data_IF_155074524733
#
_entry.id   IF_155074524733
#
_cell.length_a   1.000
_cell.length_b   1.000
_cell.length_c   1.000
_cell.angle_alpha   90.00
_cell.angle_beta   90.00
_cell.angle_gamma   90.00
#
_symmetry.space_group_name_H-M   'P 1'
#
loop_
_entity.id
_entity.type
_entity.pdbx_description
1 polymer ?
#
# COMPACT_ATOMS: atom_id res chain seq x y z
N UNK A 1 16.59 -35.25 -60.49
CA UNK A 1 15.62 -33.99 -60.17
C UNK A 1 15.21 -33.64 -58.89
N UNK A 2 15.52 -32.47 -58.18
CA UNK A 2 15.03 -32.54 -56.84
C UNK A 2 13.69 -31.78 -57.09
N UNK A 3 12.64 -32.16 -56.13
CA UNK A 3 11.34 -31.31 -56.32
C UNK A 3 11.25 -30.42 -55.18
N UNK A 4 11.50 -29.21 -55.33
CA UNK A 4 11.22 -28.13 -54.49
C UNK A 4 9.63 -28.14 -54.11
N UNK A 5 9.79 -27.98 -52.74
CA UNK A 5 9.04 -27.93 -51.52
C UNK A 5 8.85 -26.79 -50.82
N UNK A 6 7.22 -25.95 -51.74
CA UNK A 6 6.95 -24.49 -50.67
C UNK A 6 7.67 -24.40 -49.84
N UNK A 7 8.24 -23.59 -49.22
CA UNK A 7 8.87 -23.17 -47.97
C UNK A 7 7.52 -23.10 -46.88
N UNK A 8 6.38 -22.67 -47.14
CA UNK A 8 5.09 -22.41 -46.45
C UNK A 8 4.79 -23.68 -45.87
N UNK A 9 4.80 -24.93 -46.80
CA UNK A 9 4.10 -26.13 -46.49
C UNK A 9 5.51 -27.10 -45.55
N UNK A 10 6.66 -26.73 -45.69
CA UNK A 10 7.74 -27.22 -44.80
C UNK A 10 7.23 -26.47 -43.49
N UNK A 11 7.56 -25.12 -43.17
CA UNK A 11 7.13 -24.13 -41.86
C UNK A 11 5.78 -25.03 -41.76
N UNK A 12 4.21 -25.63 -41.94
CA UNK A 12 2.96 -26.09 -41.60
C UNK A 12 3.52 -27.22 -41.05
N UNK A 13 4.18 -27.89 -41.64
CA UNK A 13 4.53 -29.81 -41.52
C UNK A 13 5.40 -29.29 -39.82
N UNK A 14 6.38 -28.83 -40.09
CA UNK A 14 7.65 -28.43 -38.84
C UNK A 14 6.91 -27.66 -37.48
N UNK A 15 5.59 -26.61 -37.38
CA UNK A 15 4.69 -26.43 -36.82
C UNK A 15 3.91 -27.50 -36.33
N UNK A 16 3.32 -28.76 -37.04
CA UNK A 16 2.47 -29.52 -36.50
C UNK A 16 2.88 -30.20 -35.67
N UNK A 17 4.25 -31.07 -36.32
CA UNK A 17 5.08 -31.87 -35.79
C UNK A 17 5.94 -31.20 -34.26
N UNK A 18 5.97 -30.11 -33.95
CA UNK A 18 6.37 -29.73 -32.77
C UNK A 18 5.27 -29.29 -31.62
N UNK A 19 4.04 -29.33 -32.62
CA UNK A 19 2.76 -29.09 -31.61
C UNK A 19 2.13 -30.79 -30.83
N UNK A 20 2.50 -31.84 -31.60
CA UNK A 20 2.37 -33.19 -31.53
C UNK A 20 3.12 -33.92 -30.72
N UNK A 21 4.16 -33.88 -30.02
CA UNK A 21 5.10 -34.51 -29.62
C UNK A 21 5.07 -35.09 -28.44
N UNK A 22 5.05 -36.65 -28.70
CA UNK A 22 5.00 -38.11 -27.59
C UNK A 22 6.69 -38.32 -27.55
N UNK A 23 7.49 -38.00 -26.29
CA UNK A 23 8.44 -37.85 -25.62
C UNK A 23 9.55 -39.19 -26.49
N UNK A 24 9.37 -40.34 -27.21
CA UNK A 24 9.70 -41.49 -27.18
C UNK A 24 9.18 -42.19 -28.72
N UNK A 25 8.68 -41.56 -29.85
CA UNK A 25 7.92 -42.27 -30.97
C UNK A 25 9.68 -42.61 -32.28
N UNK A 26 10.37 -43.42 -31.99
CA UNK A 26 11.09 -43.18 -33.51
C UNK A 26 10.79 -42.42 -34.76
N UNK A 27 11.37 -41.55 -34.97
CA UNK A 27 11.60 -40.15 -36.24
C UNK A 27 10.91 -40.26 -37.00
N UNK A 28 11.42 -41.66 -38.09
CA UNK A 28 11.88 -41.75 -39.68
C UNK A 28 10.88 -41.86 -39.87
N UNK A 29 8.93 -42.02 -40.20
CA UNK A 29 7.77 -41.34 -40.75
C UNK A 29 8.05 -40.08 -40.80
N UNK A 30 8.32 -39.10 -39.98
CA UNK A 30 8.66 -37.76 -40.07
C UNK A 30 9.68 -36.72 -40.29
N UNK A 31 10.27 -37.53 -41.08
CA UNK A 31 10.96 -37.52 -42.07
C UNK A 31 11.05 -37.13 -43.83
N UNK A 32 9.68 -37.81 -44.48
CA UNK A 32 9.00 -38.08 -45.73
C UNK A 32 8.32 -37.13 -45.76
N UNK A 33 7.92 -36.34 -47.03
CA UNK A 33 7.06 -35.41 -47.00
C UNK A 33 5.64 -36.77 -47.83
N UNK A 34 4.67 -36.09 -47.14
CA UNK A 34 3.69 -37.16 -47.27
C UNK A 34 2.96 -37.16 -49.13
N UNK A 35 3.95 -36.21 -50.01
CA UNK A 35 3.03 -35.72 -51.14
C UNK A 35 4.12 -36.24 -52.01
N UNK A 36 5.51 -36.15 -51.70
CA UNK A 36 6.61 -36.63 -53.28
C UNK A 36 7.04 -37.59 -52.39
N UNK A 37 6.86 -38.48 -51.14
CA UNK A 37 8.02 -39.55 -50.15
C UNK A 37 9.12 -39.09 -50.43
N UNK A 38 10.36 -37.78 -50.62
CA UNK A 38 11.13 -37.47 -50.45
C UNK A 38 11.54 -37.22 -48.94
N UNK A 39 12.75 -37.43 -48.30
CA UNK A 39 13.37 -36.85 -47.44
C UNK A 39 13.62 -35.52 -47.09
N UNK A 40 13.08 -34.87 -45.89
CA UNK A 40 13.46 -33.29 -45.95
C UNK A 40 14.84 -33.69 -45.64
N UNK A 41 15.67 -32.18 -46.68
CA UNK A 41 17.34 -32.04 -46.25
C UNK A 41 17.28 -31.69 -44.40
N UNK A 42 16.69 -30.60 -44.07
CA UNK A 42 16.70 -29.69 -43.09
C UNK A 42 16.46 -30.64 -41.79
N UNK A 43 17.15 -31.04 -40.68
CA UNK A 43 16.01 -30.96 -39.89
C UNK A 43 15.26 -30.60 -38.97
N UNK A 44 14.01 -30.77 -37.99
CA UNK A 44 13.08 -30.03 -37.36
C UNK A 44 14.07 -29.16 -35.92
N UNK A 45 13.42 -27.75 -36.39
CA UNK A 45 13.81 -27.57 -35.15
C UNK A 45 14.26 -27.43 -33.36
N UNK A 46 15.17 -27.44 -32.46
CA UNK A 46 14.75 -27.80 -31.40
C UNK A 46 14.40 -27.02 -30.51
N UNK A 47 13.14 -27.34 -29.63
CA UNK A 47 12.64 -25.97 -28.64
C UNK A 47 13.30 -25.39 -27.82
N UNK A 48 13.51 -24.27 -28.36
CA UNK A 48 14.04 -23.41 -27.15
C UNK A 48 14.44 -23.90 -25.93
N UNK A 49 15.68 -23.58 -25.35
CA UNK A 49 16.34 -24.15 -23.71
C UNK A 49 15.18 -23.51 -22.96
N UNK A 50 14.39 -22.39 -22.95
CA UNK A 50 13.76 -21.98 -22.25
C UNK A 50 12.36 -22.81 -21.76
N UNK A 51 11.57 -23.07 -22.84
CA UNK A 51 10.47 -24.15 -22.62
C UNK A 51 10.73 -25.57 -22.12
N UNK A 52 12.38 -25.91 -22.21
CA UNK A 52 12.20 -27.33 -21.61
C UNK A 52 12.59 -26.48 -19.98
N UNK A 53 13.30 -25.75 -19.42
CA UNK A 53 13.49 -25.17 -18.39
C UNK A 53 11.53 -25.31 -17.74
N UNK A 54 11.02 -24.52 -18.64
CA UNK A 54 9.83 -23.85 -18.20
C UNK A 54 8.86 -25.36 -17.65
N UNK A 55 9.12 -26.20 -18.46
CA UNK A 55 8.44 -27.53 -17.77
C UNK A 55 8.56 -28.57 -17.28
N UNK A 56 10.33 -27.92 -16.99
CA UNK A 56 10.38 -28.62 -15.86
C UNK A 56 10.11 -28.33 -14.58
N UNK A 57 10.43 -27.02 -14.44
CA UNK A 57 9.91 -25.92 -13.08
C UNK A 57 7.90 -26.28 -12.85
N UNK A 58 7.39 -26.34 -13.92
CA UNK A 58 6.25 -26.53 -13.94
C UNK A 58 5.56 -28.32 -13.10
N UNK A 59 6.65 -29.21 -13.96
CA UNK A 59 6.70 -30.57 -12.95
C UNK A 59 6.76 -30.56 -11.68
N UNK A 60 8.02 -30.24 -11.36
CA UNK A 60 8.39 -29.93 -10.25
C UNK A 60 7.50 -28.67 -9.10
N UNK A 61 6.84 -28.15 -9.66
CA UNK A 61 6.03 -26.92 -9.04
C UNK A 61 4.63 -28.61 -8.09
N UNK A 62 4.06 -29.39 -9.13
CA UNK A 62 3.29 -29.92 -8.95
C UNK A 62 3.22 -31.09 -7.40
N UNK A 63 4.65 -31.96 -7.76
CA UNK A 63 5.45 -32.72 -6.90
C UNK A 63 5.41 -31.79 -5.23
N UNK A 64 6.22 -30.50 -5.18
CA UNK A 64 6.05 -29.49 -4.41
C UNK A 64 5.01 -29.22 -3.54
N UNK A 65 4.03 -28.74 -4.69
CA UNK A 65 2.64 -28.79 -4.04
C UNK A 65 2.52 -29.77 -3.19
N UNK A 66 2.80 -31.06 -3.81
CA UNK A 66 1.64 -31.83 -3.30
C UNK A 66 2.43 -32.61 -1.67
N UNK A 67 3.38 -31.91 -1.50
CA UNK A 67 4.53 -32.43 -0.63
C UNK A 67 3.73 -31.08 0.79
N UNK A 68 3.69 -30.14 -0.01
CA UNK A 68 3.36 -29.01 1.24
C UNK A 68 1.65 -29.93 1.92
N UNK A 69 1.05 -30.18 1.01
CA UNK A 69 -0.45 -30.25 0.90
C UNK A 69 -0.50 -31.59 2.45
N UNK A 70 0.44 -32.43 2.25
CA UNK A 70 0.46 -33.59 2.90
C UNK A 70 1.04 -33.39 4.47
N UNK A 71 2.30 -32.43 4.15
CA UNK A 71 2.80 -32.03 5.63
C UNK A 71 2.12 -30.92 6.40
N UNK A 72 0.86 -29.93 5.41
CA UNK A 72 -0.16 -29.47 6.11
C UNK A 72 -0.90 -30.23 6.93
N UNK A 73 -1.14 -31.22 6.32
CA UNK A 73 -2.16 -32.21 6.58
C UNK A 73 -2.18 -32.83 7.94
N UNK A 74 -0.51 -33.37 7.42
CA UNK A 74 0.00 -34.05 8.99
C UNK A 74 -0.09 -32.62 10.26
N UNK A 75 0.25 -31.53 10.08
CA UNK A 75 0.75 -31.18 10.84
C UNK A 75 -1.16 -30.38 11.44
N UNK A 76 -2.24 -30.28 10.46
CA UNK A 76 -3.52 -30.51 11.10
C UNK A 76 -3.39 -31.41 12.16
N UNK A 77 -3.92 -32.46 11.27
CA UNK A 77 -4.01 -33.56 12.56
C UNK A 77 -2.87 -33.95 13.76
N UNK A 78 -1.99 -33.34 13.61
CA UNK A 78 -1.12 -33.77 15.36
C UNK A 78 -1.54 -32.07 16.34
N UNK A 79 -1.87 -31.50 15.80
CA UNK A 79 -2.14 -30.19 16.13
C UNK A 79 -3.68 -29.79 17.04
N UNK A 80 -4.37 -30.62 16.73
CA UNK A 80 -5.57 -31.04 17.04
C UNK A 80 -6.87 -29.52 16.64
N UNK A 81 -6.20 -28.34 15.80
CA UNK A 81 -7.11 -27.88 15.64
C UNK A 81 -8.28 -27.83 14.74
N UNK A 82 -9.16 -26.83 15.16
CA UNK A 82 -10.27 -26.89 14.33
C UNK A 82 -10.32 -26.68 13.01
N UNK A 83 -10.55 -26.99 12.22
CA UNK A 83 -10.49 -27.08 10.14
C UNK A 83 -10.56 -25.42 10.22
N UNK A 84 -12.27 -25.35 10.99
CA UNK A 84 -12.33 -23.90 10.58
C UNK A 84 -11.69 -22.40 10.99
N UNK A 85 -10.95 -22.49 11.64
CA UNK A 85 -10.02 -21.84 12.30
C UNK A 85 -8.63 -21.61 11.70
N UNK A 86 -8.27 -22.80 11.25
CA UNK A 86 -7.25 -22.73 10.36
C UNK A 86 -7.46 -22.09 9.01
N UNK A 87 -9.04 -22.34 8.33
CA UNK A 87 -9.14 -21.81 6.96
C UNK A 87 -9.11 -20.36 7.40
N UNK A 88 -9.77 -19.96 8.10
CA UNK A 88 -9.03 -18.49 8.49
C UNK A 88 -8.03 -17.98 8.39
N UNK A 89 -6.90 -18.63 9.43
CA UNK A 89 -5.41 -18.12 9.38
C UNK A 89 -4.96 -18.46 7.98
N UNK A 90 -5.29 -20.02 7.46
CA UNK A 90 -4.94 -19.76 5.81
C UNK A 90 -5.34 -18.95 4.77
N UNK A 91 -6.79 -18.67 5.14
CA UNK A 91 -7.26 -17.21 3.97
C UNK A 91 -6.58 -15.80 4.34
N UNK A 92 -6.19 -15.70 5.75
CA UNK A 92 -5.34 -14.57 5.72
C UNK A 92 -4.18 -14.66 5.42
N UNK A 93 -3.55 -15.55 5.98
CA UNK A 93 -2.01 -16.12 5.23
C UNK A 93 -1.66 -16.01 4.08
N UNK A 94 -2.63 -16.65 3.00
CA UNK A 94 -2.48 -16.54 2.02
C UNK A 94 -3.04 -15.23 1.01
N UNK A 95 -4.27 -14.48 1.65
CA UNK A 95 -4.39 -12.90 1.24
C UNK A 95 -2.78 -12.08 1.70
N UNK A 96 -1.98 -12.74 3.28
CA UNK A 96 -0.82 -11.75 2.82
C UNK A 96 0.33 -12.45 1.89
N UNK A 97 0.49 -13.89 1.91
CA UNK A 97 1.14 -13.86 0.43
C UNK A 97 0.91 -13.48 -0.68
N UNK A 98 -0.38 -13.01 -1.19
CA UNK A 98 -0.78 -12.73 -2.35
C UNK A 98 -0.73 -11.16 -2.37
N UNK A 99 -0.24 -10.28 -1.73
CA UNK A 99 0.06 -9.14 -1.24
C UNK A 99 1.52 -8.69 -0.81
N UNK A 100 2.10 -9.99 -0.48
CA UNK A 100 3.54 -9.73 -0.10
C UNK A 100 4.32 -10.28 -1.45
N UNK A 101 4.32 -11.31 -2.00
CA UNK A 101 4.83 -12.13 -3.23
C UNK A 101 5.12 -11.12 -4.27
N UNK A 102 3.90 -10.28 -4.59
CA UNK A 102 4.80 -8.94 -5.74
C UNK A 102 5.66 -8.13 -5.08
N UNK A 103 5.73 -8.43 -4.05
CA UNK A 103 6.84 -7.69 -3.31
C UNK A 103 8.29 -7.78 -2.95
N UNK A 104 7.98 -9.20 -2.68
CA UNK A 104 9.45 -9.54 -2.34
C UNK A 104 10.55 -10.14 -3.71
N UNK A 105 9.20 -10.17 -5.01
CA UNK A 105 9.89 -10.45 -6.34
C UNK A 105 9.36 -9.06 -6.72
N UNK A 106 10.62 -8.36 -7.44
CA UNK A 106 10.49 -7.19 -7.47
C UNK A 106 9.91 -7.38 -9.65
N UNK A 107 8.88 -7.78 -9.36
CA UNK A 107 7.50 -7.61 -10.69
C UNK A 107 7.07 -6.48 -10.60
N UNK A 108 8.33 -5.60 -11.19
CA UNK A 108 6.94 -4.65 -11.51
C UNK A 108 6.02 -4.39 -12.72
N UNK A 109 5.05 -4.76 -11.89
CA UNK A 109 3.89 -4.66 -11.94
C UNK A 109 3.67 -2.80 -13.18
N UNK A 110 3.61 -3.10 -13.87
CA UNK A 110 3.74 -1.38 -14.98
C UNK A 110 2.43 -0.92 -14.04
N UNK A 111 2.99 -0.23 -13.18
CA UNK A 111 1.28 0.82 -13.25
C UNK A 111 1.13 1.22 -14.70
N UNK A 112 0.62 0.63 -15.11
CA UNK A 112 -0.30 1.21 -16.43
C UNK A 112 -1.32 2.39 -15.92
N UNK A 113 -0.70 3.69 -16.23
CA UNK A 113 -1.10 5.32 -16.20
C UNK A 113 -2.41 4.98 -17.27
N UNK A 114 -3.08 4.21 -17.28
CA UNK A 114 -5.00 4.29 -17.80
C UNK A 114 -5.31 5.49 -18.06
N UNK A 115 -4.90 6.33 -19.04
CA UNK A 115 -4.93 7.64 -19.47
C UNK A 115 -5.08 7.35 -21.48
N UNK A 116 -5.94 6.52 -21.81
CA UNK A 116 -6.28 6.78 -23.11
C UNK A 116 -7.70 5.12 -23.20
N UNK A 117 -8.72 5.71 -23.88
CA UNK A 117 -10.40 5.24 -24.27
C UNK A 117 -10.04 3.44 -24.96
N UNK A 118 -8.91 2.75 -24.89
CA UNK A 118 -8.77 1.88 -24.97
C UNK A 118 -8.41 0.00 -24.75
N UNK A 119 -9.03 0.43 -23.47
CA UNK A 119 -8.35 -1.10 -23.27
C UNK A 119 -9.57 -2.09 -23.09
N UNK A 120 -10.08 -2.60 -24.09
CA UNK A 120 -10.55 -4.08 -24.07
C UNK A 120 -10.10 -5.18 -24.89
N UNK A 121 -10.13 -5.99 -23.70
CA UNK A 121 -9.82 -7.68 -23.93
C UNK A 121 -9.10 -8.96 -22.98
N UNK A 122 -8.27 -8.09 -22.07
CA UNK A 122 -7.93 -9.04 -20.79
C UNK A 122 -8.54 -8.07 -19.43
N UNK A 123 -9.53 -8.47 -19.39
CA UNK A 123 -10.37 -7.24 -17.95
C UNK A 123 -10.86 -8.70 -17.97
N UNK A 124 -9.80 -9.06 -17.06
CA UNK A 124 -10.15 -10.43 -15.34
C UNK A 124 -10.90 -9.47 -14.55
N UNK A 125 -12.34 -9.53 -14.69
CA UNK A 125 -13.28 -9.05 -13.59
C UNK A 125 -12.80 -9.91 -12.11
N UNK A 126 -11.67 -9.25 -11.49
CA UNK A 126 -11.17 -8.94 -10.29
C UNK A 126 -10.93 -8.23 -10.08
N UNK A 127 -11.76 -7.01 -9.66
CA UNK A 127 -12.12 -5.85 -8.44
C UNK A 127 -12.74 -6.06 -7.60
N UNK A 128 -12.21 -6.73 -6.39
CA UNK A 128 -12.69 -7.35 -4.85
C UNK A 128 -12.62 -5.98 -4.93
N UNK A 129 -13.52 -5.11 -4.23
CA UNK A 129 -13.48 -3.59 -3.82
C UNK A 129 -12.42 -3.65 -3.15
N UNK A 130 -11.26 -2.68 -4.11
CA UNK A 130 -9.82 -2.27 -3.23
C UNK A 130 -10.48 -0.99 -2.30
N UNK A 131 -10.36 -1.43 -1.47
CA UNK A 131 -10.30 -0.15 0.04
C UNK A 131 -9.28 1.11 -0.75
N UNK A 132 -9.74 2.13 -1.05
CA UNK A 132 -8.90 3.03 -1.63
C UNK A 132 -8.13 3.82 -0.84
N UNK A 133 -7.09 3.03 -0.15
CA UNK A 133 -6.62 3.33 1.12
C UNK A 133 -4.96 4.09 0.75
N UNK A 134 -4.90 6.00 0.91
CA UNK A 134 -4.33 6.92 0.34
C UNK A 134 -4.00 7.38 1.72
N UNK A 135 -2.48 8.21 1.75
CA UNK A 135 -2.56 8.99 3.02
C UNK A 135 -3.48 10.07 2.77
N UNK A 136 -4.19 10.90 4.04
CA UNK A 136 -5.31 11.88 3.90
C UNK A 136 -6.36 10.85 4.51
N UNK A 137 -6.57 9.66 4.15
CA UNK A 137 -7.24 8.77 4.63
C UNK A 137 -7.20 8.80 6.15
N UNK A 138 -8.58 9.21 7.07
CA UNK A 138 -8.77 8.79 7.99
C UNK A 138 -9.56 7.17 8.58
N UNK A 139 -8.97 6.47 9.82
CA UNK A 139 -9.43 5.91 10.32
C UNK A 139 -9.84 6.17 11.45
N UNK A 140 -11.47 5.81 11.52
CA UNK A 140 -11.97 5.60 12.85
C UNK A 140 -12.62 4.06 13.52
N UNK A 141 -12.29 4.31 14.70
CA UNK A 141 -12.36 2.68 15.00
C UNK A 141 -13.99 2.36 15.22
N UNK A 142 -14.32 1.02 15.31
CA UNK A 142 -15.45 0.98 15.86
C UNK A 142 -15.56 0.41 17.12
N UNK A 143 -16.45 0.48 17.54
CA UNK A 143 -16.85 -0.03 19.62
C UNK A 143 -16.62 -1.46 19.28
N UNK A 144 -16.28 -2.23 17.84
CA UNK A 144 -16.21 -3.88 17.90
C UNK A 144 -14.16 -3.45 18.05
N UNK A 145 -13.34 -2.26 18.08
CA UNK A 145 -12.10 -2.32 18.18
C UNK A 145 -11.57 -3.23 19.55
N UNK A 146 -10.64 -4.52 19.02
CA UNK A 146 -10.24 -5.21 20.85
C UNK A 146 -9.29 -4.52 21.39
N UNK A 147 -8.56 -3.53 20.81
CA UNK A 147 -7.32 -2.56 21.39
C UNK A 147 -7.76 -1.97 22.40
N UNK A 148 -7.14 -1.86 23.57
CA UNK A 148 -7.66 -0.62 24.48
C UNK A 148 -7.46 0.74 24.27
N UNK A 149 -6.00 0.35 23.20
CA UNK A 149 -5.27 1.82 23.25
C UNK A 149 -6.20 2.25 22.16
N UNK A 150 -6.30 1.79 20.91
CA UNK A 150 -7.57 2.05 19.49
C UNK A 150 -8.74 2.47 19.67
N UNK A 151 -9.17 1.78 21.31
CA UNK A 151 -10.83 1.91 21.14
C UNK A 151 -10.83 3.19 20.98
N UNK A 152 -11.88 3.82 20.66
CA UNK A 152 -12.52 5.22 20.29
C UNK A 152 -11.53 6.44 19.79
N UNK A 153 -10.56 5.80 19.35
CA UNK A 153 -9.20 6.64 18.06
C UNK A 153 -9.92 7.20 16.75
N UNK A 154 -9.69 8.09 16.45
CA UNK A 154 -9.31 8.37 15.24
C UNK A 154 -8.35 8.38 14.89
N UNK A 155 -7.56 8.01 13.41
CA UNK A 155 -6.14 7.88 13.09
C UNK A 155 -5.89 8.73 11.75
N UNK A 156 -5.01 9.45 11.65
CA UNK A 156 -4.67 9.93 10.10
C UNK A 156 -3.74 9.23 9.71
N UNK A 157 -4.16 8.87 8.47
CA UNK A 157 -3.34 7.64 7.71
C UNK A 157 -2.15 8.50 6.86
N UNK A 158 -0.70 9.07 7.19
CA UNK A 158 0.21 9.71 6.55
C UNK A 158 0.95 8.97 5.54
N UNK A 159 1.14 7.49 5.92
CA UNK A 159 2.10 7.04 5.08
C UNK A 159 1.02 5.50 4.29
N UNK A 160 1.08 5.25 2.99
CA UNK A 160 0.36 4.01 3.24
C UNK A 160 1.21 3.39 1.77
N UNK A 161 1.84 2.44 1.80
CA UNK A 161 2.74 1.84 0.35
C UNK A 161 1.89 -0.11 0.61
N UNK A 162 1.80 -0.30 -0.44
CA UNK A 162 1.33 -1.99 -0.41
C UNK A 162 2.39 -3.02 -0.04
N UNK A 163 4.05 -2.56 0.04
CA UNK A 163 5.14 -3.41 0.13
C UNK A 163 5.53 -2.88 1.19
N UNK A 164 5.31 -2.04 1.69
CA UNK A 164 6.04 -1.13 3.34
C UNK A 164 5.06 -0.91 4.22
N UNK A 165 3.80 -1.04 4.26
CA UNK A 165 2.71 -1.32 5.35
C UNK A 165 2.27 0.30 5.34
N UNK A 166 1.80 0.46 6.45
CA UNK A 166 0.78 1.63 6.83
C UNK A 166 1.10 2.17 7.98
N UNK A 167 1.14 3.72 7.67
CA UNK A 167 1.62 4.66 9.35
C UNK A 167 0.65 5.52 9.53
N UNK A 168 0.28 6.23 10.67
CA UNK A 168 -1.01 6.60 11.00
C UNK A 168 -0.47 7.57 12.08
N UNK A 169 -1.42 8.72 12.37
CA UNK A 169 -1.07 9.29 13.16
C UNK A 169 -2.12 9.40 14.29
N UNK A 170 -2.60 9.22 15.31
CA UNK A 170 -4.13 9.46 16.30
C UNK A 170 -4.05 10.73 16.59
N UNK A 171 -5.35 11.07 16.47
CA UNK A 171 -5.25 12.62 16.57
C UNK A 171 -5.85 13.22 17.91
N UNK A 172 -7.04 12.28 18.42
CA UNK A 172 -7.79 12.61 19.63
C UNK A 172 -7.57 12.03 20.73
N UNK A 173 -5.80 11.19 21.34
CA UNK A 173 -5.35 11.24 22.62
C UNK A 173 -4.59 12.13 22.85
N UNK A 174 -4.78 12.62 24.08
CA UNK A 174 -4.10 13.24 25.23
C UNK A 174 -2.13 13.00 25.24
N UNK A 175 -1.18 13.81 25.67
CA UNK A 175 -0.14 13.33 25.87
C UNK A 175 -0.08 13.35 27.25
N UNK A 176 0.36 12.81 28.43
CA UNK A 176 0.91 13.07 29.63
C UNK A 176 1.94 14.27 30.16
N UNK A 177 1.73 14.80 30.99
CA UNK A 177 2.28 15.68 31.40
C UNK A 177 3.68 15.54 31.18
N UNK A 178 4.20 15.09 31.59
CA UNK A 178 5.84 14.51 31.78
C UNK A 178 6.36 14.49 30.79
N UNK A 179 5.69 13.94 29.68
CA UNK A 179 6.46 13.95 28.17
C UNK A 179 6.57 15.43 27.63
N UNK A 180 5.29 16.11 27.78
CA UNK A 180 5.21 17.55 27.19
C UNK A 180 6.43 18.10 28.19
N UNK A 181 6.88 18.31 29.15
CA UNK A 181 8.06 18.82 30.15
C UNK A 181 8.83 18.23 29.55
N UNK A 182 9.04 17.13 29.32
CA UNK A 182 10.54 16.58 28.39
C UNK A 182 10.42 17.19 27.43
N UNK A 183 9.86 17.72 26.38
CA UNK A 183 9.51 17.94 25.09
C UNK A 183 10.06 19.53 24.88
N UNK A 184 8.97 20.29 26.02
CA UNK A 184 9.60 21.83 25.86
C UNK A 184 10.96 21.85 26.42
N UNK A 185 11.30 21.12 27.57
CA UNK A 185 12.99 21.37 27.76
C UNK A 185 13.82 21.27 26.75
N UNK A 186 13.52 20.09 25.60
CA UNK A 186 14.62 19.81 24.81
C UNK A 186 14.49 20.92 23.91
N UNK A 187 13.49 21.78 23.56
CA UNK A 187 13.08 22.72 23.03
C UNK A 187 13.45 23.89 23.48
N UNK A 188 13.59 24.68 25.02
CA UNK A 188 13.80 25.62 25.59
C UNK A 188 15.24 26.62 24.65
N UNK A 189 16.08 25.74 24.54
CA UNK A 189 17.19 26.38 24.04
C UNK A 189 17.28 26.78 22.93
N UNK A 190 16.22 26.66 21.82
CA UNK A 190 15.88 26.60 20.40
C UNK A 190 15.06 27.97 20.70
N UNK A 191 14.00 28.47 21.62
CA UNK A 191 13.11 29.24 21.40
C UNK A 191 13.00 30.90 22.58
N UNK A 192 13.13 31.58 21.44
CA UNK A 192 13.08 32.99 22.37
C UNK A 192 11.75 33.24 23.04
N UNK A 193 10.67 32.95 22.58
CA UNK A 193 9.30 33.50 23.08
C UNK A 193 8.53 32.00 23.83
N UNK A 194 8.66 31.64 25.05
CA UNK A 194 7.88 30.79 25.85
C UNK A 194 6.71 31.07 25.67
N UNK A 195 6.24 32.41 25.51
CA UNK A 195 4.82 32.18 25.35
C UNK A 195 3.97 31.56 24.17
N UNK A 196 5.05 31.34 23.18
CA UNK A 196 4.41 30.75 22.22
C UNK A 196 4.36 28.93 22.59
N UNK A 197 4.86 28.35 23.25
CA UNK A 197 4.95 26.99 23.77
C UNK A 197 3.65 27.23 24.06
N UNK A 198 3.25 27.05 25.06
CA UNK A 198 1.66 27.25 25.46
C UNK A 198 0.57 27.44 24.51
N UNK A 199 0.77 27.75 23.38
CA UNK A 199 -0.12 27.27 22.18
C UNK A 199 0.34 26.31 21.66
N UNK A 200 0.72 25.44 21.50
CA UNK A 200 0.97 23.95 20.56
C UNK A 200 -0.23 22.48 21.65
N UNK A 201 -0.38 22.23 21.01
CA UNK A 201 -1.52 20.77 22.03
C UNK A 201 -0.27 19.71 21.64
N UNK A 202 -0.25 19.32 22.63
CA UNK A 202 0.33 18.05 22.36
C UNK A 202 -0.79 16.68 22.54
N UNK A 203 -0.28 15.55 22.11
CA UNK A 203 -1.21 14.53 21.62
C UNK A 203 -0.12 13.34 21.45
N UNK A 204 -0.85 11.98 21.61
CA UNK A 204 -0.11 10.75 21.71
C UNK A 204 -0.74 10.13 19.84
N UNK A 205 0.54 10.34 19.17
CA UNK A 205 0.20 9.95 17.52
C UNK A 205 0.00 8.15 17.83
N UNK A 206 0.97 7.74 18.44
CA UNK A 206 0.67 6.08 18.79
C UNK A 206 1.46 5.68 19.42
N UNK A 207 1.30 3.78 19.37
CA UNK A 207 2.70 3.20 20.81
C UNK A 207 3.84 3.51 20.16
N UNK A 208 4.20 3.25 18.84
CA UNK A 208 5.09 3.01 18.30
C UNK A 208 6.45 4.31 18.19
N UNK A 209 7.62 4.54 18.20
CA UNK A 209 8.42 5.18 18.73
C UNK A 209 7.97 6.49 19.55
N UNK A 210 7.74 6.28 20.56
CA UNK A 210 6.87 7.19 21.57
C UNK A 210 8.01 8.57 21.96
N UNK A 211 8.99 8.35 21.64
CA UNK A 211 10.26 9.47 21.98
C UNK A 211 10.51 10.19 20.62
N UNK A 212 10.06 10.04 19.74
CA UNK A 212 9.87 10.73 18.12
C UNK A 212 8.58 11.60 18.36
N UNK A 213 8.63 12.52 17.67
CA UNK A 213 7.27 13.11 17.47
C UNK A 213 7.19 14.03 16.04
N UNK A 214 5.68 14.22 15.86
CA UNK A 214 5.55 14.92 14.60
C UNK A 214 4.46 16.13 14.72
N UNK A 215 4.62 16.86 13.78
CA UNK A 215 4.50 18.49 14.26
C UNK A 215 3.07 18.02 13.13
N UNK A 216 1.57 18.13 13.61
CA UNK A 216 0.83 18.30 12.89
C UNK A 216 0.38 19.74 12.23
N UNK A 217 -0.12 20.44 12.01
CA UNK A 217 -0.12 22.10 11.43
C UNK A 217 -1.31 22.00 10.67
N UNK A 218 -2.57 22.67 11.05
CA UNK A 218 -3.86 23.06 10.64
C UNK A 218 -3.89 24.19 10.15
N UNK A 219 -4.17 24.79 8.93
CA UNK A 219 -4.55 26.02 8.56
C UNK A 219 -6.29 25.94 8.34
N UNK A 220 -7.04 26.61 9.02
CA UNK A 220 -8.18 27.50 8.58
C UNK A 220 -8.80 27.71 7.23
N UNK A 221 -7.74 28.78 6.97
CA UNK A 221 -7.69 29.48 5.84
C UNK A 221 -7.61 28.95 4.55
N UNK A 222 -6.16 27.71 4.16
CA UNK A 222 -6.52 26.21 3.49
C UNK A 222 -7.81 25.82 2.87
N UNK A 223 -8.65 25.43 4.48
CA UNK A 223 -9.49 24.42 4.18
C UNK A 223 -10.97 25.06 3.16
N UNK A 224 -10.57 26.74 2.64
CA UNK A 224 -12.32 27.18 1.99
C UNK A 224 -11.60 27.64 0.93
N UNK A 225 -12.18 27.12 -0.14
CA UNK A 225 -11.61 27.67 -1.55
C UNK A 225 -11.58 29.38 -2.02
N UNK A 226 -12.12 29.89 -0.73
CA UNK A 226 -12.33 31.34 -1.21
C UNK A 226 -11.10 32.08 -0.22
N UNK A 227 -10.24 32.25 0.57
CA UNK A 227 -8.99 32.72 1.21
C UNK A 227 -7.54 32.71 0.91
N UNK A 228 -7.77 33.56 -0.41
CA UNK A 228 -6.64 34.51 -0.91
C UNK A 228 -5.78 35.61 0.06
N UNK A 229 -5.81 35.07 1.41
CA UNK A 229 -4.62 35.35 2.17
C UNK A 229 -3.69 35.00 1.63
N UNK A 230 -2.46 36.45 2.14
CA UNK A 230 -0.90 36.44 1.87
C UNK A 230 0.13 35.48 2.81
N UNK A 231 -0.80 35.18 3.51
CA UNK A 231 -0.05 34.23 4.59
C UNK A 231 -0.59 32.82 4.49
N UNK A 232 -1.48 32.45 3.39
CA UNK A 232 -1.48 31.00 3.28
C UNK A 232 -0.25 29.82 3.01
N UNK A 233 0.23 28.94 3.18
CA UNK A 233 0.86 28.44 3.01
C UNK A 233 0.60 27.61 1.52
N UNK A 234 -0.38 27.28 1.44
CA UNK A 234 -0.99 27.12 -0.11
C UNK A 234 -0.58 27.60 -1.56
N UNK A 235 -0.27 28.91 -0.71
CA UNK A 235 0.43 29.81 -2.22
C UNK A 235 1.53 29.59 -2.55
N UNK A 236 2.23 28.56 -2.16
CA UNK A 236 3.94 28.32 -2.53
C UNK A 236 3.87 27.46 -3.59
N UNK A 237 4.42 28.02 -4.69
CA UNK A 237 4.14 27.83 -6.05
C UNK A 237 4.59 26.47 -6.17
N UNK A 238 3.48 25.64 -7.31
CA UNK A 238 3.77 23.98 -7.69
C UNK A 238 5.12 23.66 -8.38
N UNK A 239 5.58 24.56 -9.27
CA UNK A 239 6.79 24.65 -10.13
C UNK A 239 8.09 24.12 -9.99
N UNK A 240 8.34 23.93 -8.56
CA UNK A 240 10.04 23.94 -7.89
C UNK A 240 9.70 22.98 -7.44
N UNK A 241 10.00 21.33 -8.03
CA UNK A 241 10.46 20.43 -7.82
C UNK A 241 11.62 19.90 -6.70
N UNK A 242 12.45 20.78 -6.33
CA UNK A 242 12.96 21.19 -5.22
C UNK A 242 12.97 22.18 -4.41
N UNK A 243 12.15 22.86 -3.69
CA UNK A 243 11.67 23.58 -3.01
C UNK A 243 11.44 23.12 -1.46
N UNK A 244 12.78 22.85 -0.89
CA UNK A 244 13.01 23.44 0.82
C UNK A 244 12.77 24.46 0.98
N UNK A 245 11.27 25.39 1.31
CA UNK A 245 10.61 26.17 1.62
C UNK A 245 10.23 25.58 2.77
N UNK A 246 10.93 25.60 3.88
CA UNK A 246 11.00 26.33 5.35
C UNK A 246 9.31 26.31 5.53
N UNK A 247 8.92 24.99 6.48
CA UNK A 247 8.77 24.67 7.68
C UNK A 247 7.69 24.03 8.09
N UNK A 248 6.39 24.04 7.36
CA UNK A 248 5.08 23.34 6.99
C UNK A 248 5.25 22.08 7.15
N UNK A 249 6.04 21.18 6.43
CA UNK A 249 6.03 19.67 5.81
C UNK A 249 5.35 19.22 4.83
N UNK A 250 4.66 18.10 4.77
CA UNK A 250 3.94 17.40 4.05
C UNK A 250 2.76 17.81 3.72
N UNK A 251 2.22 18.06 2.67
CA UNK A 251 0.39 18.30 2.44
C UNK A 251 0.23 17.01 2.56
N UNK A 252 -0.80 16.57 3.56
CA UNK A 252 -1.95 15.55 3.34
C UNK A 252 -3.06 15.54 2.66
N UNK A 253 -3.85 16.87 3.63
CA UNK A 253 -4.95 16.98 2.90
C UNK A 253 -5.18 18.72 3.01
N UNK A 254 -6.08 19.43 2.34
CA UNK A 254 -6.02 20.62 1.74
C UNK A 254 -6.32 21.46 3.87
N UNK A 255 -4.99 21.92 3.34
CA UNK A 255 -4.82 22.79 4.58
C UNK A 255 -4.26 22.09 5.99
N UNK A 256 -3.69 20.79 5.86
CA UNK A 256 -3.56 19.94 6.63
C UNK A 256 -1.93 19.24 6.36
N UNK A 257 -1.45 19.97 7.43
CA UNK A 257 0.44 19.72 6.76
C UNK A 257 1.00 18.84 7.96
N UNK A 258 1.91 18.37 7.64
CA UNK A 258 2.77 16.69 8.06
C UNK A 258 3.88 17.63 8.70
N UNK A 259 4.94 17.61 9.51
CA UNK A 259 5.95 18.30 9.33
C UNK A 259 7.12 17.44 11.01
N UNK A 260 8.46 17.64 11.11
CA UNK A 260 9.10 17.29 12.25
C UNK A 260 8.96 18.83 12.55
N UNK A 261 9.22 20.01 12.10
CA UNK A 261 10.26 21.24 12.53
C UNK A 261 9.16 21.89 13.12
N UNK A 262 9.90 22.76 14.26
CA UNK A 262 8.97 23.73 14.75
C UNK A 262 8.91 25.39 14.45
N UNK A 263 9.95 25.28 13.21
CA UNK A 263 9.63 26.64 12.99
C UNK A 263 8.13 27.25 13.00
N UNK A 264 7.60 26.68 12.07
CA UNK A 264 6.35 26.96 11.92
C UNK A 264 5.19 27.73 13.05
N UNK A 265 5.43 27.46 13.74
CA UNK A 265 5.07 27.78 15.17
C UNK A 265 5.19 29.39 15.70
N UNK A 266 6.54 29.96 15.33
CA UNK A 266 7.52 30.80 15.65
C UNK A 266 7.09 31.65 14.74
N UNK A 267 7.14 31.15 13.04
CA UNK A 267 6.77 32.16 11.91
C UNK A 267 5.16 32.82 12.53
N UNK A 268 4.48 32.18 12.98
CA UNK A 268 2.72 32.67 13.11
C UNK A 268 2.52 33.20 14.76
N UNK A 269 3.21 33.12 15.24
CA UNK A 269 3.26 33.56 16.57
C UNK A 269 2.57 34.85 17.11
N UNK A 270 2.45 35.68 16.11
CA UNK A 270 1.89 36.97 16.13
C UNK A 270 0.52 36.63 15.58
N UNK A 271 0.46 35.66 14.92
CA UNK A 271 -1.32 35.41 14.50
C UNK A 271 -2.33 34.87 15.45
N UNK A 272 -3.49 35.37 15.44
CA UNK A 272 -4.64 35.07 15.98
C UNK A 272 -5.00 33.47 16.06
N UNK A 273 -4.65 32.57 17.24
CA UNK A 273 -4.74 31.54 17.58
C UNK A 273 -5.85 30.22 17.06
N UNK A 274 -7.02 31.31 15.84
CA UNK A 274 -7.99 30.73 15.70
C UNK A 274 -7.29 30.21 13.90
N UNK A 275 -6.50 30.71 13.32
CA UNK A 275 -6.47 30.69 11.79
C UNK A 275 -5.12 29.25 12.19
N UNK A 276 -4.41 29.37 12.78
CA UNK A 276 -3.24 28.50 12.73
C UNK A 276 -3.43 27.56 14.02
N UNK A 277 -3.97 26.19 13.73
CA UNK A 277 -3.31 25.41 14.82
C UNK A 277 -2.05 24.54 14.77
N UNK A 278 -1.59 23.91 15.65
CA UNK A 278 -0.27 23.29 15.82
C UNK A 278 -0.26 22.49 17.28
N UNK A 279 -0.21 21.15 16.93
CA UNK A 279 -0.19 19.80 17.40
C UNK A 279 1.19 19.12 17.32
N UNK A 280 1.34 18.72 18.44
CA UNK A 280 2.89 18.21 18.62
C UNK A 280 2.02 16.34 18.82
N UNK A 281 2.31 15.62 17.58
CA UNK A 281 1.92 14.19 18.50
C UNK A 281 3.13 13.58 18.58
N UNK A 282 2.89 12.45 19.49
CA UNK A 282 4.32 11.88 19.90
C UNK A 282 3.99 10.71 19.46
N UNK A 283 4.90 9.75 18.54
CA UNK A 283 4.56 8.71 18.14
C UNK A 283 3.65 8.34 17.08
N UNK A 284 3.65 7.09 16.42
CA UNK A 284 2.93 6.74 15.63
C UNK A 284 2.09 5.40 15.83
N UNK A 285 0.92 5.39 14.73
CA UNK A 285 0.48 3.58 14.92
C UNK A 285 1.09 3.72 13.32
N UNK A 286 1.75 1.93 13.47
CA UNK A 286 2.21 1.17 12.65
C UNK A 286 1.23 -0.12 11.87
N UNK A 287 1.38 -0.52 10.91
CA UNK A 287 0.63 -1.47 10.77
C UNK A 287 1.53 -2.16 9.45
N UNK A 288 1.75 -3.81 10.04
CA UNK A 288 2.56 -4.38 8.72
C UNK A 288 1.57 -4.37 7.69
N UNK A 289 2.62 -5.16 6.94
CA UNK A 289 1.84 -5.21 4.93
C UNK A 289 0.81 -5.83 5.34
N UNK A 290 -0.44 -5.33 4.81
CA UNK A 290 -1.91 -6.63 4.33
C UNK A 290 -2.42 -6.58 5.92
N UNK A 291 -1.98 -6.06 7.11
CA UNK A 291 -2.77 -6.07 8.41
C UNK A 291 -4.15 -4.94 8.54
N UNK A 292 -3.64 -3.66 7.89
CA UNK A 292 -4.97 -2.96 8.03
C UNK A 292 -5.69 -3.32 6.89
N UNK A 293 -5.46 -3.48 6.24
CA UNK A 293 -6.37 -4.30 4.92
C UNK A 293 -7.70 -5.12 5.83
N UNK A 294 -7.18 -6.25 6.77
CA UNK A 294 -7.53 -7.40 7.30
C UNK A 294 -8.20 -6.71 8.64
N UNK A 295 -7.60 -5.50 8.79
CA UNK A 295 -8.56 -5.11 9.87
C UNK A 295 -9.51 -4.02 9.07
N UNK A 296 -9.98 -3.59 8.32
CA UNK A 296 -10.84 -2.74 7.70
C UNK A 296 -11.85 -3.40 7.11
N UNK A 297 -11.44 -4.37 6.82
CA UNK A 297 -12.26 -5.55 6.07
C UNK A 297 -13.28 -6.56 7.62
N UNK A 298 -12.27 -6.38 8.01
CA UNK A 298 -13.13 -7.48 10.04
C UNK A 298 -13.75 -6.21 10.27
N UNK A 299 -14.28 -4.85 9.67
CA UNK A 299 -15.32 -3.92 10.41
C UNK A 299 -14.64 -3.05 11.89
N UNK A 300 -13.09 -3.57 12.14
CA UNK A 300 -12.56 -2.51 13.28
C UNK A 300 -12.58 -1.31 12.62
N UNK A 301 -12.15 -0.94 11.82
CA UNK A 301 -11.72 0.90 11.31
C UNK A 301 -13.16 0.86 10.24
N UNK A 302 -13.56 2.20 10.22
CA UNK A 302 -14.16 2.57 8.69
C UNK A 302 -13.85 3.68 8.17
N UNK A 303 -13.16 3.94 7.11
CA UNK A 303 -12.15 4.61 6.51
C UNK A 303 -13.19 5.80 6.17
N UNK A 304 -13.17 7.41 5.86
CA UNK A 304 -13.38 8.16 5.68
C UNK A 304 -12.38 9.04 4.88
N UNK A 305 -12.67 9.65 3.79
CA UNK A 305 -12.06 9.96 2.52
C UNK A 305 -12.30 11.85 2.76
N UNK A 306 -11.38 12.33 2.53
CA UNK A 306 -11.55 13.74 2.12
C UNK A 306 -11.84 14.60 3.15
N UNK A 307 -11.63 14.24 4.23
CA UNK A 307 -11.79 14.39 5.50
C UNK A 307 -11.28 16.03 6.06
N UNK A 308 -10.97 16.82 5.50
CA UNK A 308 -10.30 18.17 5.58
C UNK A 308 -11.43 19.00 6.71
N UNK A 309 -12.75 19.33 6.08
CA UNK A 309 -13.13 20.31 6.52
C UNK A 309 -13.94 20.13 8.23
N UNK A 310 -13.78 18.37 8.37
CA UNK A 310 -13.92 17.74 9.69
C UNK A 310 -12.68 18.29 10.88
N UNK A 311 -11.57 17.87 9.76
CA UNK A 311 -10.75 18.10 11.07
C UNK A 311 -10.07 19.56 11.39
N UNK A 312 -10.27 20.36 10.41
CA UNK A 312 -10.17 21.79 10.47
C UNK A 312 -11.18 22.14 11.49
N UNK A 313 -12.86 21.94 11.34
CA UNK A 313 -13.74 22.90 12.02
C UNK A 313 -14.29 21.64 13.39
N UNK A 314 -13.35 20.33 13.76
CA UNK A 314 -14.38 19.52 14.87
C UNK A 314 -12.68 19.38 16.08
N UNK A 315 -12.89 20.05 17.29
CA UNK A 315 -11.90 19.57 18.13
C UNK A 315 -11.48 17.99 18.23
N UNK A 316 -10.42 17.57 19.00
CA UNK A 316 -9.62 16.44 18.69
C UNK A 316 -11.25 15.62 19.54
N UNK A 317 -11.49 15.72 20.92
CA UNK A 317 -12.11 14.84 21.86
C UNK A 317 -13.25 14.51 20.84
N UNK A 318 -13.87 15.51 20.31
CA UNK A 318 -15.18 15.57 19.83
C UNK A 318 -15.06 14.40 18.13
N UNK A 319 -14.09 14.59 17.72
CA UNK A 319 -13.58 13.81 16.38
C UNK A 319 -14.54 12.56 16.02
N UNK A 320 -14.05 11.41 17.35
CA UNK A 320 -14.62 10.46 16.99
C UNK A 320 -16.05 10.24 16.89
N UNK A 321 -16.95 10.90 17.90
CA UNK A 321 -18.39 11.16 18.22
C UNK A 321 -18.94 11.47 16.67
N UNK A 322 -18.17 12.98 16.22
CA UNK A 322 -18.72 13.39 15.01
C UNK A 322 -18.92 12.67 13.86
N UNK A 323 -17.41 11.65 13.63
CA UNK A 323 -17.11 10.79 12.66
C UNK A 323 -17.87 9.17 12.58
N UNK A 324 -18.50 9.65 13.34
CA UNK A 324 -19.55 8.27 14.06
C UNK A 324 -20.71 8.12 13.06
N UNK A 325 -21.20 9.48 13.51
CA UNK A 325 -22.60 9.62 13.11
C UNK A 325 -23.07 10.23 11.32
N UNK A 326 -21.83 10.20 11.07
CA UNK A 326 -22.24 10.46 9.35
C UNK A 326 -22.03 9.11 8.95
#
# INVERSE_FOLDING_TARGET
>A
TQAFVHFKCLRKWQTAVMASRRPSANYSPALICSVCTQKFSVAPPRPALLVRIWKGLTSYSYEVAGLCIVLCACYLALAGHNLHSLLEELGSGLMLAREVFPCSFRFTMLEEKCSSRTCSLFGSRWGAGRLNLNPGTLLVATPAMPSPFFFGSVVLLYEHKRCSGSRGLVLNMQSEETRIDDWEKKLAPTINNPAALGRIAHGTGGPVAQHDWMMLNRCTCCGSLASKDSHCPSQIDSDSKLVHSKDWGQELLPGVFLGRDVSPVFLHAKDEPNIFNHQVLHGHAEWFVGQLWSEVKRGLWITKQNASEILLSTPPHDLWHVLLRE
#
